data_IF_751432796221
#
_entry.id   IF_751432796221
#
_cell.length_a   1.000
_cell.length_b   1.000
_cell.length_c   1.000
_cell.angle_alpha   90.00
_cell.angle_beta   90.00
_cell.angle_gamma   90.00
#
_symmetry.space_group_name_H-M   'P 1'
#
loop_
_entity.id
_entity.type
_entity.pdbx_description
1 polymer ?
#
# COMPACT_ATOMS: atom_id res chain seq x y z
N UNK A 1 6.40 11.82 -15.58
CA UNK A 1 5.30 11.27 -14.19
C UNK A 1 4.60 9.77 -15.12
N UNK A 2 4.30 8.54 -14.78
CA UNK A 2 3.74 7.72 -14.96
C UNK A 2 3.09 7.96 -14.69
N UNK A 3 1.50 7.76 -14.74
CA UNK A 3 0.25 7.96 -14.22
C UNK A 3 -0.12 6.89 -13.50
N UNK A 4 -0.46 7.58 -12.05
CA UNK A 4 -1.10 6.89 -10.92
C UNK A 4 -2.31 6.42 -11.81
N UNK A 5 -2.47 5.20 -11.06
CA UNK A 5 -3.81 4.03 -11.46
C UNK A 5 -4.26 3.82 -10.63
N UNK A 6 -5.91 3.49 -10.88
CA UNK A 6 -6.81 2.87 -9.80
C UNK A 6 -7.10 1.40 -10.46
N UNK A 7 -7.47 0.51 -9.44
CA UNK A 7 -8.18 -1.06 -10.18
C UNK A 7 -9.33 -1.08 -10.77
N UNK A 8 -9.73 -1.50 -11.86
CA UNK A 8 -11.53 -1.70 -12.14
C UNK A 8 -12.66 -2.01 -11.26
N UNK A 9 -11.64 -3.12 -10.37
CA UNK A 9 -12.93 -3.04 -9.19
C UNK A 9 -12.82 -2.30 -7.66
N UNK A 10 -11.83 -1.20 -8.16
CA UNK A 10 -12.31 0.02 -6.88
C UNK A 10 -13.36 0.91 -8.00
N UNK A 11 -12.91 1.14 -8.94
CA UNK A 11 -13.50 1.97 -10.15
C UNK A 11 -15.00 1.40 -10.11
N UNK A 12 -15.20 0.12 -10.08
CA UNK A 12 -16.60 -0.59 -10.22
C UNK A 12 -17.31 -0.44 -8.94
N UNK A 13 -16.70 -0.09 -8.12
CA UNK A 13 -17.13 -0.02 -6.81
C UNK A 13 -18.08 1.55 -6.68
N UNK A 14 -16.56 2.76 -7.51
CA UNK A 14 -17.07 3.94 -7.10
C UNK A 14 -18.48 4.02 -8.15
N UNK A 15 -18.80 3.31 -9.42
CA UNK A 15 -20.13 2.77 -10.49
C UNK A 15 -21.09 2.76 -9.57
N UNK A 16 -21.04 1.49 -8.38
CA UNK A 16 -22.21 1.57 -8.08
C UNK A 16 -22.76 2.57 -7.22
N UNK A 17 -21.59 2.88 -6.28
CA UNK A 17 -21.76 4.13 -5.28
C UNK A 17 -22.78 5.07 -5.93
N UNK A 18 -21.97 5.47 -7.01
CA UNK A 18 -22.98 6.52 -8.11
C UNK A 18 -23.94 6.36 -8.46
N UNK A 19 -24.49 4.98 -8.74
CA UNK A 19 -25.53 5.01 -9.34
C UNK A 19 -27.05 4.50 -8.13
N UNK A 20 -26.81 4.53 -7.01
CA UNK A 20 -27.18 4.93 -6.11
C UNK A 20 -28.08 5.74 -5.89
N UNK A 21 -27.51 7.70 -6.33
CA UNK A 21 -27.84 8.85 -6.55
C UNK A 21 -28.55 8.59 -7.77
N UNK A 22 -28.77 7.71 -8.45
CA UNK A 22 -29.58 7.79 -9.56
C UNK A 22 -28.48 8.46 -11.25
N UNK A 23 -27.47 8.17 -10.85
CA UNK A 23 -26.62 8.70 -11.78
C UNK A 23 -25.90 7.74 -13.03
N UNK A 24 -26.15 7.99 -14.51
CA UNK A 24 -25.53 7.09 -15.58
C UNK A 24 -24.30 7.72 -15.26
N UNK A 25 -23.17 6.28 -14.82
CA UNK A 25 -22.14 5.91 -15.22
C UNK A 25 -21.68 5.46 -16.59
N UNK A 26 -22.61 5.19 -17.22
CA UNK A 26 -22.10 5.02 -18.77
C UNK A 26 -22.40 6.20 -19.49
N UNK A 27 -23.09 7.27 -19.26
CA UNK A 27 -22.80 8.17 -19.89
C UNK A 27 -21.81 9.25 -19.39
N UNK A 28 -21.30 8.89 -18.12
CA UNK A 28 -20.52 9.62 -17.43
C UNK A 28 -19.07 9.38 -17.92
N UNK A 29 -19.00 8.14 -18.11
CA UNK A 29 -17.64 7.64 -18.46
C UNK A 29 -17.03 7.82 -19.88
N UNK A 30 -18.54 8.03 -20.89
CA UNK A 30 -18.50 8.13 -22.31
C UNK A 30 -17.83 9.93 -22.40
N UNK A 31 -18.26 10.63 -21.43
CA UNK A 31 -18.12 11.83 -21.30
C UNK A 31 -16.47 12.61 -20.82
N UNK A 32 -16.16 11.24 -20.14
CA UNK A 32 -14.65 11.28 -19.76
C UNK A 32 -13.77 10.61 -20.42
N UNK A 33 -14.30 9.98 -21.69
CA UNK A 33 -13.27 9.23 -22.71
C UNK A 33 -12.77 8.16 -21.63
N UNK A 34 -13.30 7.62 -20.59
CA UNK A 34 -13.39 6.20 -20.23
C UNK A 34 -14.59 5.01 -21.18
N UNK A 35 -13.59 3.99 -21.37
CA UNK A 35 -14.64 2.44 -21.74
C UNK A 35 -15.23 2.39 -20.23
N UNK A 36 -16.22 1.68 -20.53
CA UNK A 36 -17.37 1.30 -19.77
C UNK A 36 -16.93 -0.40 -19.46
N UNK A 37 -16.53 -0.87 -20.98
CA UNK A 37 -16.98 -2.17 -21.09
C UNK A 37 -15.34 -2.77 -19.86
N UNK A 38 -14.30 -1.73 -19.96
CA UNK A 38 -12.75 -2.24 -19.02
C UNK A 38 -13.06 -2.45 -17.28
N UNK A 39 -14.12 -1.62 -17.04
CA UNK A 39 -14.92 -2.59 -15.35
C UNK A 39 -14.96 -3.99 -15.30
N UNK A 40 -14.97 -4.54 -16.55
CA UNK A 40 -15.52 -6.02 -16.23
C UNK A 40 -14.43 -6.87 -16.74
N UNK A 41 -13.05 -6.06 -17.01
CA UNK A 41 -11.90 -6.30 -16.88
C UNK A 41 -11.44 -6.68 -15.42
N UNK A 42 -10.57 -7.53 -14.46
CA UNK A 42 -10.15 -7.47 -13.68
C UNK A 42 -8.34 -7.11 -13.45
N UNK A 43 -8.31 -6.65 -14.49
CA UNK A 43 -6.43 -6.57 -14.99
C UNK A 43 -6.44 -4.85 -15.17
N UNK A 44 -7.98 -4.07 -15.94
CA UNK A 44 -7.60 -3.19 -15.93
C UNK A 44 -7.38 -2.14 -15.16
N UNK A 45 -7.17 -0.89 -15.54
CA UNK A 45 -6.82 0.40 -14.72
C UNK A 45 -6.69 1.72 -15.38
N UNK A 46 -7.75 2.31 -14.07
CA UNK A 46 -8.10 3.44 -14.63
C UNK A 46 -7.04 4.90 -14.39
N UNK A 47 -7.06 5.92 -14.93
CA UNK A 47 -6.41 6.93 -14.22
C UNK A 47 -6.83 7.52 -13.23
N UNK A 48 -5.89 8.33 -12.73
CA UNK A 48 -6.36 8.46 -11.22
C UNK A 48 -6.59 9.96 -11.15
N UNK A 49 -6.62 10.62 -12.07
CA UNK A 49 -6.91 12.24 -12.71
C UNK A 49 -8.58 11.56 -13.44
N UNK A 50 -8.57 10.59 -14.08
CA UNK A 50 -9.88 10.54 -14.51
C UNK A 50 -11.07 10.14 -13.58
N UNK A 51 -10.64 9.34 -12.31
CA UNK A 51 -11.59 9.09 -11.16
C UNK A 51 -11.84 10.12 -10.45
N UNK A 52 -10.56 11.09 -10.34
CA UNK A 52 -10.87 12.49 -9.71
C UNK A 52 -12.13 13.24 -10.72
N UNK A 53 -12.03 13.51 -12.08
CA UNK A 53 -13.04 14.03 -12.46
C UNK A 53 -14.68 13.33 -12.69
N UNK A 54 -14.37 12.13 -12.31
CA UNK A 54 -15.33 11.27 -12.19
C UNK A 54 -15.93 11.45 -11.04
N UNK A 55 -15.49 12.13 -9.60
CA UNK A 55 -16.27 12.62 -8.53
C UNK A 55 -16.56 13.81 -8.77
N UNK A 56 -15.66 14.69 -9.19
CA UNK A 56 -15.96 16.02 -9.49
C UNK A 56 -17.58 16.31 -10.19
N UNK A 57 -17.79 15.74 -11.14
CA UNK A 57 -18.93 15.43 -12.10
C UNK A 57 -20.05 14.69 -11.45
N UNK A 58 -19.89 13.58 -10.43
CA UNK A 58 -20.80 12.98 -9.84
C UNK A 58 -21.49 14.14 -8.84
N UNK A 59 -20.77 14.65 -8.05
CA UNK A 59 -20.79 15.79 -7.36
C UNK A 59 -22.08 17.04 -7.75
N UNK A 60 -21.65 17.78 -9.13
CA UNK A 60 -22.19 18.44 -9.92
C UNK A 60 -23.52 18.27 -9.77
N UNK A 61 -23.35 16.84 -10.30
CA UNK A 61 -24.91 16.44 -11.58
C UNK A 61 -25.77 16.50 -9.91
N UNK A 62 -25.53 15.50 -9.21
CA UNK A 62 -26.54 14.84 -7.95
C UNK A 62 -26.80 15.74 -6.70
N UNK A 63 -25.92 16.78 -6.52
CA UNK A 63 -25.93 18.07 -6.01
C UNK A 63 -25.26 17.63 -4.50
N UNK A 64 -25.26 16.54 -4.86
CA UNK A 64 -24.86 15.64 -2.80
C UNK A 64 -23.23 15.95 -3.13
N UNK A 65 -22.56 16.24 -1.75
CA UNK A 65 -21.26 16.45 -1.90
C UNK A 65 -20.63 15.35 -0.99
N UNK A 66 -21.38 14.65 -0.36
CA UNK A 66 -21.31 13.54 0.60
C UNK A 66 -21.26 12.13 -0.48
N UNK A 67 -21.62 12.27 -1.72
CA UNK A 67 -21.38 10.96 -2.45
C UNK A 67 -20.86 9.75 -2.47
N UNK A 68 -19.82 10.39 -1.70
CA UNK A 68 -18.06 8.85 -1.69
C UNK A 68 -18.63 8.20 -0.46
N UNK A 69 -19.32 8.82 0.69
CA UNK A 69 -19.81 7.82 1.50
C UNK A 69 -20.79 6.86 1.00
N UNK A 70 -21.19 6.88 0.08
CA UNK A 70 -22.25 5.56 -0.63
C UNK A 70 -21.43 4.44 -1.12
N UNK A 71 -20.25 4.58 -1.40
CA UNK A 71 -19.30 3.68 -1.02
C UNK A 71 -19.12 2.13 -0.14
N UNK A 72 -19.13 3.20 1.47
CA UNK A 72 -19.81 2.01 2.50
C UNK A 72 -20.45 0.87 2.01
N UNK A 73 -21.38 1.56 1.18
CA UNK A 73 -22.86 0.24 1.16
C UNK A 73 -22.61 -0.34 0.11
N UNK A 74 -21.77 -0.32 -0.98
CA UNK A 74 -22.02 -0.93 -1.84
C UNK A 74 -19.94 -2.28 -2.12
N UNK A 75 -19.48 -1.72 -0.94
CA UNK A 75 -17.80 -2.24 -0.97
C UNK A 75 -18.59 -3.72 -0.11
N UNK A 76 -17.72 -4.55 -1.31
CA UNK A 76 -17.36 -6.13 -0.77
C UNK A 76 -15.69 -6.20 -0.65
N UNK A 77 -15.41 -7.60 -0.33
CA UNK A 77 -13.89 -8.14 -0.28
C UNK A 77 -13.64 -7.50 -1.69
N UNK A 78 -14.18 -8.17 -2.52
CA UNK A 78 -13.55 -8.31 -4.20
C UNK A 78 -13.30 -6.89 -4.62
N UNK A 79 -14.29 -5.50 -3.80
CA UNK A 79 -13.62 -4.22 -4.34
C UNK A 79 -12.08 -3.87 -3.90
N UNK A 80 -11.46 -4.63 -3.45
CA UNK A 80 -10.14 -4.72 -3.10
C UNK A 80 -8.97 -5.55 -3.85
N UNK A 81 -9.56 -5.92 -4.29
CA UNK A 81 -9.09 -6.97 -5.48
C UNK A 81 -8.45 -8.38 -4.79
N UNK A 82 -7.51 -8.62 -5.07
CA UNK A 82 -6.61 -10.02 -4.40
C UNK A 82 -6.53 -9.73 -2.97
N UNK A 83 -6.32 -8.74 -2.75
CA UNK A 83 -5.76 -8.09 -1.16
C UNK A 83 -6.83 -8.07 -0.04
N UNK A 84 -7.99 -7.96 -1.12
CA UNK A 84 -9.45 -8.47 0.17
C UNK A 84 -9.44 -9.91 0.29
N UNK A 85 -9.40 -10.63 -0.20
CA UNK A 85 -9.22 -11.91 0.15
C UNK A 85 -8.18 -12.57 0.94
N UNK A 86 -7.25 -11.93 0.47
CA UNK A 86 -5.79 -11.91 1.74
C UNK A 86 -6.31 -11.25 2.97
N UNK A 87 -7.23 -10.35 2.97
CA UNK A 87 -7.47 -9.85 4.45
C UNK A 87 -8.92 -10.83 4.89
N UNK A 88 -9.89 -11.12 4.35
CA UNK A 88 -10.99 -12.18 4.20
C UNK A 88 -10.49 -13.28 5.25
N UNK A 89 -9.18 -13.75 4.99
CA UNK A 89 -8.91 -15.18 5.68
C UNK A 89 -7.59 -14.94 6.98
N UNK A 90 -7.70 -13.81 7.11
CA UNK A 90 -7.00 -13.50 8.28
C UNK A 90 -7.72 -13.62 9.88
N UNK A 91 -6.56 -13.95 10.53
CA UNK A 91 -6.96 -14.24 12.30
C UNK A 91 -7.75 -13.32 12.84
N UNK A 92 -7.00 -12.20 12.98
CA UNK A 92 -7.36 -10.66 13.54
C UNK A 92 -7.97 -9.50 11.81
N UNK A 93 -8.85 -8.74 12.44
CA UNK A 93 -8.87 -7.22 11.71
C UNK A 93 -7.34 -6.44 11.76
N UNK A 94 -6.49 -6.80 12.60
CA UNK A 94 -5.34 -6.09 13.03
C UNK A 94 -4.14 -6.75 11.63
N UNK A 95 -4.02 -8.22 11.83
CA UNK A 95 -3.68 -9.02 10.70
C UNK A 95 -3.65 -8.57 9.51
N UNK A 96 -5.18 -8.40 9.12
CA UNK A 96 -6.03 -8.46 7.97
C UNK A 96 -5.47 -6.80 7.32
N UNK A 97 -5.45 -5.72 8.35
CA UNK A 97 -4.92 -4.39 8.10
C UNK A 97 -3.42 -4.30 7.38
N UNK A 98 -2.33 -5.18 8.49
CA UNK A 98 -1.49 -5.13 8.37
C UNK A 98 -0.94 -5.81 6.37
N UNK A 99 -2.01 -6.25 5.90
CA UNK A 99 -2.00 -7.50 4.63
C UNK A 99 -2.31 -5.68 3.90
N UNK A 100 -3.52 -5.50 4.13
CA UNK A 100 -3.80 -4.26 3.09
C UNK A 100 -2.72 -3.22 3.43
N UNK A 101 -2.06 -2.98 4.00
CA UNK A 101 -1.34 -1.79 3.53
C UNK A 101 -0.15 -2.33 3.00
N UNK A 102 0.02 -3.61 2.87
CA UNK A 102 1.46 -4.29 2.15
C UNK A 102 0.38 -4.11 0.98
N UNK A 103 -0.65 -4.77 0.46
CA UNK A 103 -0.88 -4.79 -0.67
C UNK A 103 -1.63 -3.81 -1.07
N UNK A 104 -1.94 -2.28 -0.57
CA UNK A 104 -2.72 -1.11 -1.34
C UNK A 104 -2.27 -1.02 -2.37
N UNK A 105 -1.10 -1.16 -3.00
CA UNK A 105 -0.84 -0.80 -4.16
C UNK A 105 -1.65 -1.57 -5.61
N UNK A 106 -2.10 -2.60 -5.28
CA UNK A 106 -2.66 -3.76 -6.08
C UNK A 106 -4.10 -2.73 -6.72
N UNK A 107 -4.99 -2.05 -5.32
CA UNK A 107 -5.85 -1.19 -5.61
C UNK A 107 -5.71 0.27 -6.16
N UNK A 108 -4.87 0.57 -5.32
CA UNK A 108 -4.75 2.61 -5.55
C UNK A 108 -3.71 2.52 -6.13
N UNK A 109 -2.63 3.73 -6.51
CA UNK A 109 -1.25 4.03 -6.62
C UNK A 109 -1.32 5.44 -5.86
N UNK A 110 -2.67 6.49 -5.79
CA UNK A 110 -2.59 7.18 -5.32
C UNK A 110 -3.41 7.27 -4.16
N UNK A 111 -3.05 6.25 -3.14
CA UNK A 111 -3.36 6.14 -1.71
C UNK A 111 -1.96 5.86 -0.82
N UNK A 112 -2.08 6.22 0.17
CA UNK A 112 -1.17 5.18 1.28
C UNK A 112 -1.80 5.29 2.40
N UNK A 113 -2.08 4.10 3.04
CA UNK A 113 -2.45 3.57 4.16
C UNK A 113 -1.45 2.99 5.42
N UNK A 114 -1.52 3.45 6.06
CA UNK A 114 -0.53 3.14 7.29
C UNK A 114 -1.66 2.84 8.49
N UNK A 115 -1.15 1.68 8.75
CA UNK A 115 -1.69 0.76 10.44
C UNK A 115 -0.74 1.21 11.37
N UNK A 116 -1.08 1.57 12.53
CA UNK A 116 -0.27 1.67 13.84
C UNK A 116 -0.81 1.40 14.93
N UNK A 117 -0.32 0.86 15.95
CA UNK A 117 -0.97 0.70 17.48
C UNK A 117 -0.76 2.20 18.28
N UNK A 118 -1.72 2.81 18.29
CA UNK A 118 -1.20 4.58 19.17
C UNK A 118 -1.61 3.85 20.38
N UNK A 119 -1.88 5.33 21.85
CA UNK A 119 -2.19 4.77 22.84
C UNK A 119 -3.86 4.67 22.99
N UNK A 120 -4.25 5.45 22.19
CA UNK A 120 -5.72 5.22 21.92
C UNK A 120 -6.34 4.01 21.65
N UNK A 121 -5.81 3.18 20.95
CA UNK A 121 -6.29 2.22 20.09
C UNK A 121 -5.23 1.71 18.52
N UNK A 122 -5.97 1.41 17.88
CA UNK A 122 -5.25 0.98 16.32
C UNK A 122 -6.05 2.51 15.58
N UNK A 123 -4.63 3.03 14.60
CA UNK A 123 -4.82 3.89 13.84
C UNK A 123 -5.16 3.31 12.05
N UNK A 124 -6.05 2.97 11.26
CA UNK A 124 -5.79 3.37 9.88
C UNK A 124 -5.95 4.67 9.76
N UNK A 125 -4.58 4.78 9.11
CA UNK A 125 -4.31 6.35 8.46
C UNK A 125 -3.90 6.23 7.26
N UNK A 126 -5.14 6.89 6.15
CA UNK A 126 -5.08 7.04 5.08
C UNK A 126 -4.48 8.58 4.41
N UNK A 127 -3.99 8.88 3.39
CA UNK A 127 -3.66 10.06 2.78
C UNK A 127 -3.86 9.51 1.19
N UNK A 128 -5.03 10.33 0.54
CA UNK A 128 -4.85 10.05 -0.53
C UNK A 128 -4.06 11.25 -1.48
N UNK A 129 -3.71 11.34 -2.59
CA UNK A 129 -2.82 11.43 -3.37
C UNK A 129 -3.59 12.21 -4.76
N UNK A 130 -3.44 13.39 -5.46
CA UNK A 130 -4.18 13.30 -6.52
C UNK A 130 -2.53 12.72 -7.76
N UNK A 131 -3.02 12.84 -8.91
CA UNK A 131 -1.68 12.84 -9.48
C UNK A 131 -1.63 14.40 -10.66
N UNK A 132 -2.21 14.60 -11.39
CA UNK A 132 -1.89 16.18 -11.99
C UNK A 132 -2.75 16.77 -11.55
N UNK A 133 -4.01 16.35 -11.01
CA UNK A 133 -5.16 17.01 -9.94
C UNK A 133 -4.98 16.67 -8.90
N UNK A 134 -6.03 17.90 -7.83
CA UNK A 134 -5.70 17.64 -6.28
C UNK A 134 -6.56 16.60 -6.18
N UNK A 135 -5.97 15.55 -5.19
CA UNK A 135 -7.03 14.21 -4.55
C UNK A 135 -8.39 15.55 -4.38
N UNK A 136 -9.72 14.50 -4.69
CA UNK A 136 -11.17 14.99 -4.12
C UNK A 136 -10.87 14.37 -2.68
N UNK A 137 -12.32 15.11 -2.02
CA UNK A 137 -12.33 14.90 -0.72
C UNK A 137 -13.34 13.21 -0.38
N UNK A 138 -14.50 13.20 -1.51
CA UNK A 138 -14.94 12.34 -2.08
C UNK A 138 -14.25 10.75 -2.00
N UNK A 139 -12.59 10.52 -2.71
CA UNK A 139 -11.92 9.59 -2.70
C UNK A 139 -11.52 9.44 -1.35
N UNK A 140 -11.05 10.12 -0.33
CA UNK A 140 -10.71 9.56 0.86
C UNK A 140 -11.88 9.45 1.85
N UNK A 141 -13.14 10.20 1.77
CA UNK A 141 -14.55 9.98 1.89
C UNK A 141 -14.79 8.10 1.59
N UNK A 142 -14.74 8.12 0.62
CA UNK A 142 -14.91 6.56 -0.02
C UNK A 142 -14.23 5.48 1.02
N UNK A 143 -13.08 5.91 0.72
CA UNK A 143 -11.66 4.55 1.08
C UNK A 143 -12.09 4.66 2.95
N UNK A 144 -12.41 5.60 3.63
CA UNK A 144 -12.40 5.49 4.99
C UNK A 144 -14.14 4.84 5.53
N UNK A 145 -15.21 5.28 4.52
CA UNK A 145 -16.59 4.07 4.64
C UNK A 145 -16.05 2.66 3.63
N UNK A 146 -15.32 2.41 2.74
CA UNK A 146 -15.30 1.04 2.76
C UNK A 146 -14.71 0.64 3.55
N UNK A 147 -13.29 0.83 4.51
CA UNK A 147 -12.53 0.36 5.41
C UNK A 147 -13.14 0.09 6.76
N UNK A 148 -14.44 1.14 6.73
CA UNK A 148 -15.22 0.87 8.06
C UNK A 148 -16.46 0.03 7.89
N UNK A 149 -16.88 -0.51 6.61
CA UNK A 149 -17.86 -1.28 6.08
C UNK A 149 -17.33 -2.67 5.84
N UNK A 150 -16.12 -2.49 5.47
CA UNK A 150 -15.37 -4.07 5.17
C UNK A 150 -15.34 -4.40 7.15
N UNK A 151 -14.81 -3.82 7.75
CA UNK A 151 -14.46 -4.54 9.01
C UNK A 151 -15.70 -4.93 9.34
N UNK A 152 -16.78 -4.26 9.41
CA UNK A 152 -18.38 -5.10 9.75
C UNK A 152 -18.67 -6.18 9.54
N UNK A 153 -18.35 -6.65 7.18
CA UNK A 153 -18.77 -7.84 6.38
C UNK A 153 -17.49 -8.47 7.45
N UNK A 154 -16.24 -8.43 7.55
CA UNK A 154 -15.57 -9.39 8.51
C UNK A 154 -16.03 -9.99 9.67
N UNK A 155 -16.36 -9.02 10.65
CA UNK A 155 -16.39 -9.51 12.02
C UNK A 155 -18.31 -10.17 12.33
N UNK A 156 -18.96 -10.26 11.02
CA UNK A 156 -20.21 -9.78 11.30
C UNK A 156 -21.02 -9.06 12.28
N UNK A 157 -20.58 -7.93 12.74
CA UNK A 157 -21.38 -7.39 13.29
C UNK A 157 -21.10 -5.66 13.07
N UNK A 158 -21.79 -4.72 13.49
CA UNK A 158 -21.17 -3.38 13.08
C UNK A 158 -20.00 -2.98 14.36
N UNK A 159 -19.36 -2.66 13.49
CA UNK A 159 -18.30 -1.80 14.36
C UNK A 159 -18.01 -0.57 14.65
N UNK A 160 -17.94 0.37 16.12
CA UNK A 160 -17.94 1.70 15.99
C UNK A 160 -16.46 2.17 16.21
N UNK A 161 -15.83 2.71 15.66
CA UNK A 161 -14.64 3.25 16.08
C UNK A 161 -14.39 4.21 16.87
N UNK A 162 -13.93 4.66 17.63
CA UNK A 162 -13.30 5.46 18.93
C UNK A 162 -13.74 6.71 18.24
N UNK A 163 -13.51 6.76 17.26
CA UNK A 163 -13.39 8.54 16.71
C UNK A 163 -12.50 8.14 15.33
N UNK A 164 -13.55 9.60 14.31
CA UNK A 164 -13.06 8.95 12.45
C UNK A 164 -12.74 10.97 12.31
N UNK A 165 -11.14 10.89 12.33
CA UNK A 165 -10.64 11.59 11.57
C UNK A 165 -10.50 12.05 10.10
N UNK A 166 -11.20 13.46 9.67
CA UNK A 166 -11.31 13.71 8.73
C UNK A 166 -10.68 14.79 8.25
N UNK A 167 -9.65 14.82 7.39
CA UNK A 167 -8.95 16.44 6.29
C UNK A 167 -9.89 17.32 5.71
N UNK A 168 -9.83 18.39 6.33
CA UNK A 168 -10.52 19.53 5.70
C UNK A 168 -11.78 20.12 6.65
N UNK A 169 -12.40 21.33 5.89
CA UNK A 169 -13.57 21.59 7.08
C UNK A 169 -14.78 21.17 6.94
N UNK A 170 -16.18 21.48 8.22
CA UNK A 170 -16.60 20.29 8.15
C UNK A 170 -18.03 20.94 7.45
N UNK A 171 -18.65 19.36 6.61
CA UNK A 171 -19.35 19.97 5.85
C UNK A 171 -20.69 20.83 6.88
N UNK A 172 -21.78 21.10 5.68
CA UNK A 172 -22.84 21.94 6.15
C UNK A 172 -23.60 21.05 6.80
N UNK A 173 -23.79 19.55 5.91
CA UNK A 173 -25.00 18.66 6.64
C UNK A 173 -23.89 17.84 7.05
N UNK A 174 -24.27 17.38 8.39
CA UNK A 174 -23.16 16.13 9.30
C UNK A 174 -24.16 14.84 8.94
N UNK A 175 -25.30 15.20 8.54
CA UNK A 175 -26.16 13.72 9.01
C UNK A 175 -25.34 12.46 8.15
N UNK A 176 -25.63 12.81 6.72
CA UNK A 176 -24.41 11.79 6.06
C UNK A 176 -23.36 10.61 6.79
N UNK A 177 -22.62 11.80 7.85
CA UNK A 177 -21.07 11.16 7.81
C UNK A 177 -21.41 10.55 9.17
N UNK A 178 -22.51 11.07 10.04
CA UNK A 178 -22.68 10.44 11.41
C UNK A 178 -23.43 8.94 10.52
N UNK A 179 -24.54 8.97 10.01
CA UNK A 179 -25.05 7.43 9.55
C UNK A 179 -24.01 6.52 8.76
N UNK A 180 -22.68 6.90 8.22
CA UNK A 180 -21.69 6.34 7.38
C UNK A 180 -20.65 5.79 8.72
N UNK A 181 -20.80 6.27 9.48
CA UNK A 181 -19.94 6.25 10.41
C UNK A 181 -20.04 6.04 12.03
N UNK A 182 -20.85 6.27 12.50
CA UNK A 182 -21.47 6.20 13.66
C UNK A 182 -20.98 6.10 14.95
N UNK A 183 -19.94 6.74 14.49
CA UNK A 183 -18.96 7.37 15.66
C UNK A 183 -18.07 9.01 15.72
N UNK A 184 -18.10 9.44 16.62
CA UNK A 184 -17.01 11.03 16.90
C UNK A 184 -16.61 11.16 15.85
N UNK A 185 -17.10 12.19 15.07
CA UNK A 185 -16.19 12.69 13.96
C UNK A 185 -15.12 14.21 14.51
N UNK A 186 -14.11 14.38 13.97
CA UNK A 186 -13.16 15.27 14.30
C UNK A 186 -12.38 15.79 12.60
N UNK A 187 -13.19 17.29 12.06
CA UNK A 187 -13.27 17.73 11.08
C UNK A 187 -11.91 18.63 11.17
N UNK A 188 -11.07 19.12 10.10
CA UNK A 188 -9.82 19.72 10.07
C UNK A 188 -8.65 19.02 10.58
N UNK A 189 -8.81 17.71 10.83
CA UNK A 189 -7.63 17.04 11.10
C UNK A 189 -6.43 17.02 10.15
N UNK A 190 -5.22 17.02 10.10
CA UNK A 190 -3.91 17.01 9.71
C UNK A 190 -3.96 15.74 8.39
N UNK A 191 -4.88 14.84 8.94
CA UNK A 191 -4.71 13.24 7.77
C UNK A 191 -6.00 13.01 7.95
N UNK A 192 -7.02 11.93 7.59
CA UNK A 192 -7.57 11.06 7.15
C UNK A 192 -7.43 9.37 8.22
N UNK A 193 -8.56 9.22 8.99
CA UNK A 193 -7.88 8.16 10.00
C UNK A 193 -9.24 7.59 10.36
N UNK A 194 -9.41 6.16 11.01
CA UNK A 194 -9.96 5.70 11.64
C UNK A 194 -9.63 5.11 13.33
N UNK A 195 -9.75 5.25 13.95
CA UNK A 195 -9.32 5.08 15.19
C UNK A 195 -10.40 3.94 15.75
N UNK A 196 -9.94 2.82 15.96
CA UNK A 196 -10.70 1.71 17.03
C UNK A 196 -9.98 0.99 17.91
N UNK A 197 -11.18 0.75 18.97
CA UNK A 197 -10.44 -0.38 19.60
C UNK A 197 -9.88 -1.22 19.58
N UNK A 198 -8.60 -1.51 20.52
CA UNK A 198 -7.83 -2.99 20.75
C UNK A 198 -8.45 -4.10 20.47
N UNK A 199 -9.28 -4.37 21.15
CA UNK A 199 -10.42 -5.86 21.68
C UNK A 199 -10.71 -5.85 20.08
N UNK A 200 -11.62 -4.59 19.53
CA UNK A 200 -12.25 -4.80 18.38
C UNK A 200 -11.24 -5.32 17.73
N UNK A 201 -9.92 -4.89 17.19
CA UNK A 201 -8.92 -5.45 15.98
C UNK A 201 -7.86 -6.67 16.68
N UNK A 202 -7.95 -6.56 17.46
CA UNK A 202 -7.35 -8.22 18.18
C UNK A 202 -8.04 -9.40 18.43
N UNK A 203 -9.43 -9.15 18.08
CA UNK A 203 -10.39 -10.39 18.39
C UNK A 203 -10.23 -11.19 17.23
N UNK A 204 -10.73 -12.60 17.44
CA UNK A 204 -10.69 -13.82 16.24
C UNK A 204 -11.75 -13.46 15.39
N UNK A 205 -11.42 -13.39 14.29
CA UNK A 205 -12.16 -13.04 12.92
C UNK A 205 -13.24 -14.38 13.18
N UNK A 206 -14.64 -14.34 12.63
CA UNK A 206 -15.17 -15.61 11.74
C UNK A 206 -14.74 -16.43 10.63
N UNK A 207 -14.54 -15.63 9.87
CA UNK A 207 -13.55 -15.99 8.57
C UNK A 207 -12.23 -16.20 8.60
N UNK A 208 -11.58 -16.45 9.81
CA UNK A 208 -10.64 -16.91 9.78
C UNK A 208 -10.22 -18.05 9.28
N UNK A 209 -9.32 -18.25 8.20
CA UNK A 209 -8.42 -19.81 8.07
C UNK A 209 -6.93 -19.63 7.11
N UNK A 210 -6.44 -20.07 8.54
CA UNK A 210 -4.66 -19.80 8.59
C UNK A 210 -4.69 -20.88 6.81
N UNK A 211 -4.91 -21.69 6.50
CA UNK A 211 -4.61 -22.59 5.52
C UNK A 211 -4.89 -21.48 4.06
N UNK A 212 -5.67 -21.02 4.06
CA UNK A 212 -6.37 -19.93 2.88
C UNK A 212 -5.67 -18.59 3.00
N UNK A 213 -5.26 -17.97 4.35
CA UNK A 213 -4.84 -17.14 4.28
C UNK A 213 -3.57 -16.73 3.52
N UNK A 214 -2.46 -18.34 4.30
CA UNK A 214 -1.41 -18.51 3.35
C UNK A 214 -1.29 -18.81 2.02
N UNK A 215 -2.48 -19.12 1.40
CA UNK A 215 -2.91 -19.04 -0.09
C UNK A 215 -3.18 -17.94 -0.84
N UNK A 216 -3.78 -17.07 0.09
CA UNK A 216 -4.25 -15.45 -0.62
C UNK A 216 -3.07 -15.15 -0.28
N UNK A 217 -1.93 -14.80 0.65
CA UNK A 217 -1.09 -14.05 0.76
C UNK A 217 0.43 -14.12 -0.58
N UNK A 218 0.33 -14.92 -0.58
CA UNK A 218 1.03 -15.64 -1.62
C UNK A 218 0.68 -15.53 -3.14
N UNK A 219 -0.65 -15.68 -3.34
CA UNK A 219 -1.27 -14.96 -4.54
C UNK A 219 -0.81 -12.94 -4.76
N UNK A 220 -1.19 -12.83 -3.81
CA UNK A 220 -1.31 -11.26 -3.63
C UNK A 220 -0.43 -10.70 -3.77
N UNK A 221 0.90 -11.60 -3.30
CA UNK A 221 2.48 -11.40 -3.71
C UNK A 221 2.45 -11.29 -4.81
N UNK A 222 2.61 -12.37 -5.66
CA UNK A 222 2.79 -13.09 -6.81
C UNK A 222 2.16 -11.68 -8.07
N UNK A 223 0.96 -11.49 -7.43
CA UNK A 223 0.27 -10.47 -8.05
C UNK A 223 0.90 -8.75 -8.20
N UNK A 224 1.27 -8.94 -7.08
CA UNK A 224 1.88 -7.38 -6.58
C UNK A 224 2.88 -7.34 -7.33
N UNK A 225 4.17 -8.49 -7.24
CA UNK A 225 5.40 -8.34 -7.80
C UNK A 225 5.24 -8.62 -9.82
N UNK A 226 4.01 -9.11 -10.48
CA UNK A 226 3.67 -9.00 -11.62
C UNK A 226 3.08 -7.43 -12.12
N UNK A 227 2.54 -7.00 -11.39
CA UNK A 227 2.62 -5.65 -11.08
C UNK A 227 2.97 -4.60 -11.20
N UNK A 228 4.34 -4.83 -9.95
CA UNK A 228 5.51 -4.33 -10.30
C UNK A 228 6.50 -4.67 -11.53
N UNK A 229 6.29 -5.82 -12.14
CA UNK A 229 7.35 -6.31 -12.77
C UNK A 229 7.22 -5.62 -14.52
N UNK A 230 5.65 -5.22 -14.81
CA UNK A 230 5.94 -4.38 -15.48
C UNK A 230 6.26 -3.32 -15.92
N UNK A 231 6.58 -2.44 -14.84
CA UNK A 231 7.35 -1.56 -14.64
C UNK A 231 9.08 -1.52 -14.95
N UNK A 232 9.36 -0.59 -15.94
CA UNK A 232 10.99 -0.90 -15.75
C UNK A 232 11.90 -0.60 -14.91
N UNK A 233 11.33 0.25 -13.73
CA UNK A 233 12.25 0.34 -12.21
C UNK A 233 12.35 -1.43 -11.76
N UNK A 234 10.98 -2.17 -12.07
CA UNK A 234 11.17 -3.20 -11.19
C UNK A 234 11.94 -4.14 -11.89
N UNK A 235 11.85 -4.06 -13.59
CA UNK A 235 12.97 -4.87 -14.59
C UNK A 235 14.70 -4.67 -14.31
N UNK A 236 14.65 -3.37 -13.75
CA UNK A 236 16.12 -2.55 -13.57
C UNK A 236 16.75 -2.84 -12.22
N UNK A 237 15.55 -2.93 -11.49
CA UNK A 237 16.20 -3.36 -9.95
C UNK A 237 16.55 -5.03 -10.22
N UNK A 238 15.82 -5.91 -10.85
CA UNK A 238 15.95 -7.43 -10.93
C UNK A 238 17.07 -8.00 -11.94
N UNK A 239 17.85 -6.99 -12.67
CA UNK A 239 18.87 -7.10 -13.91
C UNK A 239 20.33 -6.06 -12.74
N UNK A 240 19.76 -5.17 -11.75
CA UNK A 240 21.11 -4.65 -10.76
C UNK A 240 21.64 -5.53 -9.84
N UNK A 241 20.41 -6.71 -9.29
CA UNK A 241 20.94 -7.44 -8.47
C UNK A 241 21.35 -8.85 -8.98
N UNK A 242 21.42 -8.73 -9.90
CA UNK A 242 22.16 -9.88 -10.92
C UNK A 242 23.39 -9.36 -11.37
N UNK A 243 23.65 -8.21 -11.60
CA UNK A 243 24.93 -7.76 -12.30
C UNK A 243 25.69 -7.29 -10.96
N UNK A 244 25.25 -6.66 -9.85
CA UNK A 244 25.91 -5.84 -8.84
C UNK A 244 26.96 -6.96 -7.74
N UNK A 245 27.05 -8.58 -7.96
CA UNK A 245 27.92 -9.60 -7.43
C UNK A 245 28.70 -8.99 -9.12
N UNK A 246 28.83 -8.84 -9.78
CA UNK A 246 29.88 -8.76 -10.59
C UNK A 246 30.79 -7.89 -11.00
N UNK A 247 30.62 -6.56 -9.91
CA UNK A 247 31.00 -5.47 -10.60
C UNK A 247 30.09 -4.50 -10.45
N UNK A 248 30.03 -2.32 -10.20
CA UNK A 248 29.12 -1.51 -10.67
C UNK A 248 28.88 -1.73 -11.96
N UNK A 249 27.12 -1.70 -11.55
CA UNK A 249 26.59 -2.13 -13.02
C UNK A 249 26.32 -1.06 -13.74
N UNK A 250 26.52 -0.44 -15.15
CA UNK A 250 26.83 0.32 -15.59
C UNK A 250 25.09 0.69 -16.23
N UNK A 251 24.59 1.91 -16.69
CA UNK A 251 23.09 2.11 -16.99
C UNK A 251 23.39 1.39 -18.49
N UNK A 252 24.06 1.60 -19.60
CA UNK A 252 24.09 0.90 -20.80
C UNK A 252 23.73 -0.31 -20.68
N UNK A 253 24.74 -1.08 -19.75
CA UNK A 253 24.48 -2.86 -19.96
C UNK A 253 22.47 -2.84 -19.65
N UNK A 254 22.54 -2.37 -18.39
CA UNK A 254 21.05 -2.50 -17.45
C UNK A 254 20.01 -1.81 -18.96
N UNK A 255 20.18 -1.11 -20.00
CA UNK A 255 19.23 -1.04 -20.49
C UNK A 255 19.26 -1.91 -21.46
N UNK A 256 20.67 -2.41 -22.05
CA UNK A 256 20.81 -3.77 -23.21
C UNK A 256 20.10 -5.28 -22.38
N UNK A 257 20.30 -5.21 -21.57
CA UNK A 257 19.61 -6.41 -21.29
C UNK A 257 17.90 -6.46 -20.88
N UNK A 258 17.67 -5.03 -20.63
CA UNK A 258 16.19 -4.89 -20.85
C UNK A 258 15.66 -4.99 -22.24
N UNK A 259 16.70 -4.72 -23.44
CA UNK A 259 16.14 -4.68 -24.99
C UNK A 259 15.56 -2.92 -25.05
N UNK A 260 16.41 -2.10 -24.45
CA UNK A 260 16.22 -0.70 -24.30
C UNK A 260 17.41 0.47 -24.77
N UNK A 261 17.08 1.49 -25.12
CA UNK A 261 18.29 2.32 -24.86
C UNK A 261 18.41 2.84 -24.06
N UNK A 262 19.86 3.66 -23.84
CA UNK A 262 19.85 4.20 -22.27
C UNK A 262 18.95 5.48 -22.10
N UNK A 263 18.61 6.28 -23.27
CA UNK A 263 17.57 7.59 -23.14
C UNK A 263 16.09 6.71 -23.35
N UNK A 264 15.46 5.45 -23.77
CA UNK A 264 14.72 5.05 -23.15
C UNK A 264 14.79 4.93 -21.43
N UNK A 265 15.70 3.74 -21.27
CA UNK A 265 15.71 3.79 -19.84
C UNK A 265 15.42 4.66 -19.19
N UNK A 266 16.14 5.72 -18.97
CA UNK A 266 16.45 7.10 -18.41
C UNK A 266 14.72 7.81 -18.18
N UNK A 267 14.04 7.85 -19.60
CA UNK A 267 13.19 8.57 -19.62
C UNK A 267 12.08 7.66 -19.19
N UNK A 268 11.95 6.31 -19.02
CA UNK A 268 11.09 5.36 -18.41
C UNK A 268 11.12 5.41 -16.41
N UNK A 269 12.28 5.54 -16.11
CA UNK A 269 12.90 5.51 -15.31
C UNK A 269 12.09 6.59 -14.26
N UNK A 270 12.46 7.75 -14.96
CA UNK A 270 11.95 9.13 -14.57
C UNK A 270 10.32 9.48 -14.98
N UNK A 271 9.50 9.10 -15.63
CA UNK A 271 8.22 8.46 -15.74
C UNK A 271 7.63 8.03 -14.44
N UNK A 272 8.61 6.49 -13.88
CA UNK A 272 8.41 5.55 -12.84
C UNK A 272 8.74 6.54 -11.67
N UNK A 273 9.52 7.82 -12.12
CA UNK A 273 9.52 8.80 -10.26
C UNK A 273 10.84 8.58 -10.01
N UNK A 274 11.34 7.58 -10.56
CA UNK A 274 12.94 7.48 -10.10
C UNK A 274 14.31 7.63 -11.00
N UNK A 275 15.58 7.83 -11.04
CA UNK A 275 16.49 7.54 -11.68
C UNK A 275 17.31 5.91 -11.58
N UNK A 276 18.23 5.77 -12.43
CA UNK A 276 19.19 5.23 -12.40
C UNK A 276 20.03 4.89 -11.12
N UNK A 277 20.30 6.08 -10.76
CA UNK A 277 21.50 6.05 -9.64
C UNK A 277 20.65 6.16 -8.43
N UNK A 278 19.28 6.74 -8.37
CA UNK A 278 18.68 6.53 -7.02
C UNK A 278 17.92 5.30 -7.23
N UNK A 279 17.65 4.46 -8.04
CA UNK A 279 17.04 3.20 -8.36
C UNK A 279 18.28 2.09 -7.49
N UNK A 280 19.65 2.29 -8.59
CA UNK A 280 20.71 1.38 -7.87
C UNK A 280 21.61 1.77 -6.39
N UNK A 281 20.72 2.79 -6.06
CA UNK A 281 21.41 3.10 -4.52
C UNK A 281 20.52 2.65 -3.73
N UNK A 282 19.05 2.23 -4.09
CA UNK A 282 18.26 2.02 -2.77
C UNK A 282 17.97 0.40 -2.99
N UNK A 283 18.53 -0.38 -4.80
CA UNK A 283 18.83 -1.92 -4.65
C UNK A 283 20.14 -2.35 -3.77
N UNK A 284 20.95 -1.35 -3.78
CA UNK A 284 22.43 -1.75 -2.91
C UNK A 284 21.93 -1.12 -1.18
N UNK A 285 21.01 -0.46 -0.82
CA UNK A 285 20.51 -0.36 1.06
C UNK A 285 19.68 -1.65 1.03
N UNK A 286 19.09 -1.96 0.20
CA UNK A 286 17.66 -3.31 0.13
C UNK A 286 19.14 -4.47 0.59
N UNK A 287 20.12 -4.46 -0.04
CA UNK A 287 20.67 -6.06 0.24
C UNK A 287 21.95 -5.54 0.78
N UNK A 288 22.38 -4.28 1.33
CA UNK A 288 22.87 -4.08 2.46
C UNK A 288 22.73 -4.45 3.68
N UNK A 289 21.24 -4.23 4.07
CA UNK A 289 20.43 -5.01 4.84
C UNK A 289 20.56 -6.06 5.05
N UNK A 290 20.12 -6.58 4.05
CA UNK A 290 19.67 -8.71 4.19
C UNK A 290 21.10 -9.41 4.34
N UNK A 291 22.45 -8.42 3.74
CA UNK A 291 23.62 -9.13 3.94
C UNK A 291 23.93 -9.07 5.13
N UNK A 292 24.11 -7.85 5.68
CA UNK A 292 24.65 -7.37 7.73
C UNK A 292 23.42 -8.45 8.61
N UNK A 293 22.52 -8.63 7.65
CA UNK A 293 21.85 -9.53 8.88
C UNK A 293 22.44 -11.11 8.90
N UNK A 294 23.08 -11.12 8.13
CA UNK A 294 23.69 -12.73 7.81
C UNK A 294 24.77 -12.63 9.08
N UNK A 295 25.28 -13.24 9.87
CA UNK A 295 26.57 -13.30 10.97
C UNK A 295 28.04 -13.60 10.24
N UNK A 296 27.67 -14.58 9.46
CA UNK A 296 28.37 -15.29 8.42
C UNK A 296 29.42 -14.68 7.34
N UNK A 297 28.50 -13.56 7.15
CA UNK A 297 29.38 -12.51 5.95
C UNK A 297 29.87 -11.87 6.48
N UNK A 298 31.22 -11.44 5.90
CA UNK A 298 31.97 -10.49 5.93
C UNK A 298 32.03 -8.63 5.72
N UNK A 299 32.02 -7.97 6.36
CA UNK A 299 32.23 -6.31 5.67
C UNK A 299 32.45 -6.36 3.85
N UNK A 300 33.60 -6.85 3.96
CA UNK A 300 34.29 -6.90 2.39
C UNK A 300 33.72 -7.76 1.50
N UNK A 301 33.38 -9.17 1.53
CA UNK A 301 32.28 -9.47 0.92
C UNK A 301 30.79 -9.30 0.55
N UNK A 302 30.35 -8.23 1.57
CA UNK A 302 29.34 -7.06 1.13
C UNK A 302 29.57 -6.34 0.49
N UNK A 303 30.37 -5.50 0.86
CA UNK A 303 30.95 -4.60 -0.18
C UNK A 303 31.10 -5.01 -1.64
N UNK A 304 31.87 -6.50 -1.95
CA UNK A 304 31.85 -6.94 -3.16
C UNK A 304 30.51 -7.53 -3.95
N UNK A 305 29.76 -7.51 -3.25
CA UNK A 305 28.56 -8.66 -3.63
C UNK A 305 27.48 -7.28 -4.07
N UNK A 306 27.61 -5.89 -3.50
CA UNK A 306 27.49 -4.53 -3.70
C UNK A 306 27.83 -4.29 -4.98
N UNK A 307 28.74 -4.76 -5.31
CA UNK A 307 29.71 -4.18 -6.66
C UNK A 307 30.45 -2.93 -6.54
N UNK A 308 30.81 -2.57 -5.16
CA UNK A 308 31.84 -1.73 -4.80
C UNK A 308 32.99 -2.19 -5.55
N UNK A 309 34.48 -1.47 -6.05
CA UNK A 309 35.35 -1.89 -6.57
C UNK A 309 36.15 -1.58 -5.10
N UNK A 310 35.94 -0.99 -4.48
CA UNK A 310 36.74 -0.94 -2.98
C UNK A 310 35.70 -0.49 -1.98
N UNK A 311 36.13 -1.03 -0.73
CA UNK A 311 35.55 -0.98 0.41
C UNK A 311 35.27 0.07 1.09
N UNK A 312 36.28 1.21 0.64
CA UNK A 312 36.33 2.43 1.03
C UNK A 312 34.80 3.09 0.97
N UNK A 313 34.54 2.37 -0.06
CA UNK A 313 33.61 3.56 -1.22
C UNK A 313 31.92 2.86 -0.58
N UNK A 314 32.01 1.21 -0.27
CA UNK A 314 30.84 1.05 0.45
C UNK A 314 30.77 1.66 1.76
N UNK A 315 31.61 1.65 2.17
CA UNK A 315 31.38 2.32 3.65
C UNK A 315 31.16 3.94 3.83
N UNK A 316 31.70 4.75 2.49
CA UNK A 316 31.05 5.89 3.11
C UNK A 316 29.79 6.04 2.09
N UNK A 317 29.12 5.07 1.45
CA UNK A 317 27.65 4.93 0.67
C UNK A 317 26.94 4.72 1.66
N UNK A 318 27.09 3.66 2.54
CA UNK A 318 26.26 3.28 3.78
C UNK A 318 26.08 4.36 4.57
N UNK A 319 27.44 4.97 4.98
CA UNK A 319 27.26 6.17 6.01
C UNK A 319 25.83 6.89 5.41
N UNK A 320 26.38 7.83 4.02
CA UNK A 320 25.29 8.87 3.84
C UNK A 320 23.76 8.14 3.69
N UNK A 321 23.59 6.45 3.78
CA UNK A 321 22.32 6.02 2.97
C UNK A 321 21.44 5.72 4.79
N UNK A 322 22.54 5.28 5.77
CA UNK A 322 22.15 4.88 7.50
C UNK A 322 22.59 6.19 8.32
N UNK A 323 23.14 6.60 8.62
CA UNK A 323 23.94 7.60 9.04
C UNK A 323 24.79 7.06 10.02
N UNK A 324 25.11 5.93 10.09
CA UNK A 324 25.98 4.73 10.69
C UNK A 324 26.81 4.21 9.91
N UNK A 325 27.80 3.54 10.91
CA UNK A 325 28.75 2.57 9.79
C UNK A 325 28.21 0.84 9.58
N UNK A 326 28.37 0.69 8.72
CA UNK A 326 28.38 -0.90 8.31
C UNK A 326 28.27 -1.70 9.58
N UNK A 327 29.42 -1.68 10.21
CA UNK A 327 29.51 -2.71 11.51
C UNK A 327 28.27 -2.30 12.87
N UNK A 328 28.32 -1.03 12.84
CA UNK A 328 27.80 -0.14 14.18
C UNK A 328 25.99 -0.63 13.26
N UNK A 329 25.63 -1.08 12.80
CA UNK A 329 24.62 -1.01 12.17
C UNK A 329 24.32 -2.95 12.22
N UNK A 330 25.21 -3.36 11.60
CA UNK A 330 25.19 -4.89 11.81
C UNK A 330 25.05 -5.60 13.76
N UNK A 331 25.70 -4.56 14.71
CA UNK A 331 25.72 -4.96 16.00
C UNK A 331 24.52 -4.55 16.29
N UNK A 332 23.74 -3.58 15.90
CA UNK A 332 22.52 -3.02 16.71
C UNK A 332 21.45 -4.03 15.98
N UNK A 333 21.03 -4.48 14.73
CA UNK A 333 20.70 -5.67 14.16
C UNK A 333 20.50 -6.71 15.04
N UNK A 334 21.56 -7.43 14.77
CA UNK A 334 21.50 -8.73 16.26
C UNK A 334 21.39 -8.93 17.50
N UNK A 335 21.60 -7.96 18.29
CA UNK A 335 21.02 -7.59 19.45
C UNK A 335 19.22 -7.16 19.43
N UNK A 336 18.95 -6.77 18.64
CA UNK A 336 17.69 -6.97 18.23
C UNK A 336 17.03 -7.83 17.73
N UNK A 337 17.51 -8.71 16.63
CA UNK A 337 17.08 -10.24 17.02
C UNK A 337 17.52 -10.94 17.96
N UNK A 338 18.25 -10.82 18.93
CA UNK A 338 18.73 -11.74 20.22
C UNK A 338 17.40 -11.48 21.10
N UNK A 339 17.11 -10.18 21.14
CA UNK A 339 16.29 -9.88 22.60
C UNK A 339 14.64 -10.45 21.81
N UNK A 340 14.52 -10.15 20.76
CA UNK A 340 13.44 -11.10 19.76
C UNK A 340 13.07 -12.35 20.05
N UNK A 341 14.23 -12.94 19.85
CA UNK A 341 14.11 -14.32 20.33
C UNK A 341 14.26 -15.09 21.90
N UNK A 342 14.30 -14.06 22.51
CA UNK A 342 14.90 -14.51 24.07
C UNK A 342 12.94 -13.84 24.56
N UNK A 343 12.63 -13.12 24.21
CA UNK A 343 11.10 -12.74 24.43
C UNK A 343 10.47 -14.21 23.83
N UNK A 344 10.66 -15.03 23.14
CA UNK A 344 9.87 -15.82 22.61
C UNK A 344 9.83 -17.16 23.05
N UNK A 345 10.70 -18.07 24.26
CA UNK A 345 11.13 -18.53 24.97
C UNK A 345 10.82 -18.39 26.47
N UNK A 346 9.17 -18.75 27.21
CA UNK A 346 9.10 -18.89 28.28
C UNK A 346 9.75 -19.90 28.96
N UNK A 347 10.38 -20.09 30.00
CA UNK A 347 11.08 -21.28 30.12
C UNK A 347 9.81 -22.77 30.43
N UNK A 348 9.66 -23.56 30.26
CA UNK A 348 8.90 -24.90 30.31
C UNK A 348 9.81 -25.44 31.01
N UNK A 349 9.55 -25.10 32.53
CA UNK A 349 10.65 -26.07 33.66
C UNK A 349 9.34 -27.30 33.90
N UNK A 350 9.92 -28.42 33.44
CA UNK A 350 9.78 -29.58 33.67
C UNK A 350 9.36 -30.08 35.49
N UNK A 351 8.36 -29.87 35.86
CA UNK A 351 8.07 -30.42 37.54
C UNK A 351 8.25 -31.87 37.41
N UNK A 352 9.17 -32.60 37.80
CA UNK A 352 9.35 -34.14 37.41
C UNK A 352 8.32 -34.48 39.35
N UNK A 353 7.92 -35.14 39.15
CA UNK A 353 7.25 -36.09 40.16
C UNK A 353 7.15 -37.29 39.86
#
# INVERSE_FOLDING_TARGET
>A
MSERTTSASWAMGIVKALEMDGLDCRVLFKQLGLDYGSLSDPDARFPQDSMTRLWQRAVELSGNPAIGLNMGKVVRPASFHVAGYALMSSQTLAEGFQRLVRYQRIIAESADLSFKLLDEGYALILTVHGDHLPPTRQSAEASLACALALCGWLTGRTLHPRKVLVQGAEPVDLEPYKQAFHAPLVFNAPYDALIFERADMEAPLPTANEAMALLHDRFAGEYLARFSESRVTHKARQVLCRLLPQGEPKRDVVAQTLHLSQRTLQRRLQEEGTSFQVLLDDTRRELAEQYLAQPTMTLLEIAYLLGFADPSNFFRAFRRWFDVTPGEYRVRLLQATAAVNDAKMPEYTAQTQ
#
